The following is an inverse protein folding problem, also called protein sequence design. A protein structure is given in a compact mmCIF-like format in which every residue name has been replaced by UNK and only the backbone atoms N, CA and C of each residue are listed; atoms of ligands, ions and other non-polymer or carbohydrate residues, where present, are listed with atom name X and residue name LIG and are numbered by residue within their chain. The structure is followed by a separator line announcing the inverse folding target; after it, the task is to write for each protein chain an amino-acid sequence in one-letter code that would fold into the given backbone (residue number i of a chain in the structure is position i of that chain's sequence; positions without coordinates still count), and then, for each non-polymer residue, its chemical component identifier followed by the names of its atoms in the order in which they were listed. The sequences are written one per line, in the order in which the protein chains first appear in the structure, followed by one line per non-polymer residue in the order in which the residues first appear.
data_IF_866865781092
#
_entry.id   IF_866865781092
#
_cell.length_a   1.000
_cell.length_b   1.000
_cell.length_c   1.000
_cell.angle_alpha   90.00
_cell.angle_beta   90.00
_cell.angle_gamma   90.00
#
_symmetry.space_group_name_H-M   'P 1'
#
loop_
_entity.id
_entity.type
_entity.pdbx_description
1 polymer ?
#
# COMPACT_ATOMS: atom_id res chain seq x y z
N UNK A 1 -16.71 17.85 -0.22
CA UNK A 1 -16.06 16.82 -0.02
C UNK A 1 -16.79 15.87 0.04
N UNK A 2 -17.09 15.11 -0.98
CA UNK A 2 -18.08 13.52 -0.84
C UNK A 2 -18.08 13.03 0.52
N UNK A 3 -19.17 12.40 1.12
CA UNK A 3 -18.88 11.93 2.40
C UNK A 3 -17.83 10.28 2.60
N UNK A 4 -17.63 10.36 3.42
CA UNK A 4 -16.53 8.60 3.24
C UNK A 4 -17.31 7.81 3.17
N UNK A 5 -18.78 7.56 3.25
CA UNK A 5 -19.79 6.33 2.29
C UNK A 5 -19.46 6.58 0.78
N UNK A 6 -19.09 7.69 -0.20
CA UNK A 6 -18.94 7.64 -1.51
C UNK A 6 -17.71 6.64 -2.19
N UNK A 7 -16.80 6.72 -0.64
CA UNK A 7 -15.96 5.58 -1.55
C UNK A 7 -16.43 4.05 -0.36
N UNK A 8 -16.61 3.74 0.48
CA UNK A 8 -17.41 2.43 0.85
C UNK A 8 -18.17 2.66 0.02
N UNK A 9 -19.18 2.80 -0.91
CA UNK A 9 -20.31 2.64 -1.82
C UNK A 9 -19.05 2.03 -3.18
N UNK A 10 -18.22 2.86 -3.87
CA UNK A 10 -17.95 2.49 -4.46
C UNK A 10 -16.75 1.43 -4.77
N UNK A 11 -16.08 0.94 -3.20
CA UNK A 11 -15.84 0.03 -2.81
C UNK A 11 -16.45 -1.41 -2.84
N UNK A 12 -17.84 -1.18 -2.35
CA UNK A 12 -18.84 -2.01 -2.23
C UNK A 12 -19.52 -2.50 -3.17
N UNK A 13 -19.60 -1.25 -4.02
CA UNK A 13 -19.82 -1.58 -5.46
C UNK A 13 -18.83 -2.30 -6.64
N UNK A 14 -17.74 -2.08 -6.16
CA UNK A 14 -16.68 -3.01 -7.15
C UNK A 14 -16.48 -4.21 -6.84
N UNK A 15 -17.08 -4.53 -5.29
CA UNK A 15 -17.15 -6.23 -4.88
C UNK A 15 -18.69 -6.62 -4.97
N UNK A 16 -19.63 -5.71 -4.73
CA UNK A 16 -20.75 -6.57 -5.52
C UNK A 16 -21.20 -6.52 -7.05
N UNK A 17 -20.08 -5.27 -7.51
CA UNK A 17 -20.19 -5.83 -9.19
C UNK A 17 -19.35 -6.59 -9.78
N UNK A 18 -18.30 -7.31 -8.66
CA UNK A 18 -17.01 -8.45 -9.14
C UNK A 18 -18.77 -9.66 -8.75
N UNK A 19 -19.80 -9.71 -8.42
CA UNK A 19 -20.60 -10.96 -8.16
C UNK A 19 -21.69 -11.23 -9.39
N UNK A 20 -21.35 -10.59 -10.24
CA UNK A 20 -22.14 -10.81 -11.38
C UNK A 20 -21.34 -11.31 -12.89
N UNK A 21 -20.05 -11.78 -12.42
CA UNK A 21 -19.42 -12.41 -13.45
C UNK A 21 -18.70 -13.27 -12.96
N UNK A 22 -19.30 -15.05 -13.89
CA UNK A 22 -18.37 -15.91 -13.64
C UNK A 22 -17.34 -15.90 -14.03
N UNK A 23 -15.94 -16.05 -13.66
CA UNK A 23 -14.67 -16.39 -14.05
C UNK A 23 -13.64 -16.29 -13.33
N UNK A 24 -12.89 -17.44 -13.05
CA UNK A 24 -10.91 -17.01 -12.23
C UNK A 24 -10.47 -16.33 -11.78
N UNK A 25 -9.98 -16.68 -10.96
CA UNK A 25 -8.01 -16.67 -10.08
C UNK A 25 -7.79 -15.21 -9.44
N UNK A 26 -8.24 -15.00 -8.56
CA UNK A 26 -8.03 -13.50 -7.78
C UNK A 26 -7.15 -13.67 -6.71
N UNK A 27 -5.78 -12.99 -6.92
CA UNK A 27 -4.80 -12.96 -5.67
C UNK A 27 -5.43 -11.27 -4.82
N UNK A 28 -5.63 -11.10 -3.75
CA UNK A 28 -5.95 -9.80 -3.20
C UNK A 28 -4.64 -10.21 -2.58
N UNK A 29 -3.51 -9.67 -2.38
CA UNK A 29 -2.29 -9.33 -1.42
C UNK A 29 -2.63 -8.18 -0.86
N UNK A 30 -2.96 -8.33 0.65
CA UNK A 30 -2.82 -7.43 1.56
C UNK A 30 -1.33 -6.97 1.47
N UNK A 31 -0.59 -5.98 1.17
CA UNK A 31 0.29 -5.56 1.59
C UNK A 31 0.23 -4.46 2.58
N UNK A 32 0.44 -4.82 4.07
CA UNK A 32 0.19 -4.07 5.00
C UNK A 32 1.18 -3.14 5.06
N UNK A 33 1.59 -2.23 4.51
CA UNK A 33 2.67 -1.22 4.59
C UNK A 33 3.45 -1.09 5.85
N UNK A 34 2.64 -1.66 6.95
CA UNK A 34 3.20 -1.04 8.54
C UNK A 34 4.82 -1.33 8.83
N UNK A 35 5.70 -0.11 9.02
CA UNK A 35 6.41 0.82 9.38
C UNK A 35 7.07 1.37 8.68
N UNK A 36 6.69 2.16 7.47
CA UNK A 36 7.10 3.15 6.48
C UNK A 36 7.07 4.34 7.36
N UNK A 37 6.16 5.01 8.01
CA UNK A 37 5.72 5.92 8.46
C UNK A 37 7.28 6.30 9.67
N UNK A 38 7.75 5.38 9.93
CA UNK A 38 8.67 5.37 11.24
C UNK A 38 10.17 5.82 10.33
N UNK A 39 10.48 5.38 9.19
CA UNK A 39 11.46 5.61 8.15
C UNK A 39 11.50 6.82 7.40
N UNK A 40 10.36 7.59 7.59
CA UNK A 40 9.64 8.27 5.95
C UNK A 40 10.58 9.49 5.87
N UNK A 41 10.80 10.19 7.35
CA UNK A 41 11.71 11.47 7.41
C UNK A 41 13.16 11.55 6.49
N UNK A 42 13.86 10.29 6.73
CA UNK A 42 14.98 10.02 6.11
C UNK A 42 14.78 9.62 4.50
N UNK A 43 13.54 8.64 4.34
CA UNK A 43 13.47 8.54 3.01
C UNK A 43 12.87 9.85 1.92
N UNK A 44 12.20 10.94 2.69
CA UNK A 44 11.72 11.53 1.89
C UNK A 44 12.42 12.75 1.81
N UNK A 45 13.85 13.13 2.29
CA UNK A 45 15.10 13.99 1.74
C UNK A 45 15.36 13.26 0.19
N UNK A 46 15.52 11.87 0.45
CA UNK A 46 16.38 11.22 -1.01
C UNK A 46 15.44 10.97 -2.11
N UNK A 47 13.93 10.89 -1.61
CA UNK A 47 12.79 10.53 -2.68
C UNK A 47 12.65 12.11 -3.05
N UNK A 48 13.09 12.65 -3.28
CA UNK A 48 13.43 14.29 -4.36
C UNK A 48 13.43 13.70 -5.88
N UNK A 49 14.11 12.63 -6.17
CA UNK A 49 13.77 11.75 -7.67
C UNK A 49 12.52 11.36 -7.57
N UNK A 50 11.66 11.48 -6.60
CA UNK A 50 10.17 10.89 -6.95
C UNK A 50 9.06 12.15 -6.97
N UNK A 51 9.45 12.84 -6.43
CA UNK A 51 9.52 14.60 -6.21
C UNK A 51 9.06 15.39 -7.80
N UNK A 52 10.50 15.04 -8.13
CA UNK A 52 10.76 15.47 -9.74
C UNK A 52 10.12 14.96 -10.83
N UNK A 53 9.41 13.97 -10.42
CA UNK A 53 8.75 12.34 -11.43
C UNK A 53 6.93 13.08 -11.30
N UNK A 54 6.82 13.28 -10.44
CA UNK A 54 5.37 14.21 -9.88
C UNK A 54 5.49 15.51 -10.78
N UNK A 55 6.19 15.89 -10.93
CA UNK A 55 6.18 17.27 -11.34
C UNK A 55 6.53 18.65 -10.41
N UNK A 56 6.87 18.18 -8.82
CA UNK A 56 7.28 18.85 -7.85
C UNK A 56 9.09 19.52 -8.56
N UNK A 57 8.86 20.66 -8.74
CA UNK A 57 10.01 21.27 -9.51
C UNK A 57 10.70 22.66 -8.47
N UNK A 58 11.78 23.73 -8.64
CA UNK A 58 11.70 24.90 -8.62
C UNK A 58 11.97 24.99 -7.09
N UNK A 59 11.26 26.05 -7.18
CA UNK A 59 10.90 26.91 -5.62
C UNK A 59 10.16 25.94 -4.38
N UNK A 60 9.31 25.61 -4.62
CA UNK A 60 8.82 23.69 -4.28
C UNK A 60 9.45 23.08 -3.44
N UNK A 61 10.53 22.14 -4.67
CA UNK A 61 10.99 21.23 -4.18
C UNK A 61 12.31 22.27 -3.08
N UNK A 62 13.04 22.92 -3.37
CA UNK A 62 13.54 23.57 -2.23
C UNK A 62 13.00 24.00 -1.06
N UNK A 63 11.71 24.81 -0.67
CA UNK A 63 11.22 24.63 0.10
C UNK A 63 11.00 23.47 1.11
N UNK A 64 10.58 22.16 0.26
CA UNK A 64 10.15 20.86 1.14
C UNK A 64 12.06 20.38 1.45
N UNK A 65 12.95 20.40 0.37
CA UNK A 65 14.74 20.20 1.31
C UNK A 65 14.52 20.95 2.46
N UNK A 66 14.49 22.66 2.27
CA UNK A 66 14.89 23.00 3.68
C UNK A 66 14.12 22.83 5.01
N UNK A 67 13.10 22.51 4.57
CA UNK A 67 11.79 21.91 5.54
C UNK A 67 12.30 20.53 6.73
N UNK A 68 13.43 19.85 5.73
CA UNK A 68 13.54 18.48 6.19
C UNK A 68 15.09 18.61 6.44
N UNK A 69 15.89 19.64 6.03
CA UNK A 69 17.25 19.78 6.02
C UNK A 69 17.89 19.73 7.84
N UNK A 70 18.19 18.66 7.98
CA UNK A 70 19.20 18.26 9.58
C UNK A 70 18.52 18.39 10.74
N UNK A 71 17.00 17.64 10.48
CA UNK A 71 16.30 17.87 11.85
C UNK A 71 17.27 17.70 13.13
N UNK A 72 16.70 18.89 13.75
CA UNK A 72 16.52 18.15 15.84
C UNK A 72 15.79 18.74 16.20
N UNK A 73 15.88 17.75 17.48
CA UNK A 73 15.20 17.67 18.35
C UNK A 73 15.38 17.79 20.00
N UNK A 74 14.17 18.38 20.55
CA UNK A 74 14.88 18.53 22.31
C UNK A 74 13.84 17.75 23.04
N UNK A 75 14.10 17.47 24.14
CA UNK A 75 12.85 16.54 25.32
C UNK A 75 12.96 17.67 25.98
N UNK A 76 11.75 17.73 26.77
CA UNK A 76 10.94 18.67 27.65
C UNK A 76 10.38 17.43 28.85
N UNK A 77 11.36 17.78 29.87
CA UNK A 77 11.13 16.92 31.19
C UNK A 77 10.75 17.95 32.20
N UNK A 78 9.65 17.56 32.84
CA UNK A 78 8.70 18.30 34.13
C UNK A 78 9.14 20.37 33.76
N UNK A 79 9.14 20.63 32.84
CA UNK A 79 8.75 21.81 32.10
C UNK A 79 10.57 22.51 31.96
N UNK A 80 11.30 21.77 31.80
CA UNK A 80 12.67 22.41 31.91
C UNK A 80 13.15 21.62 30.18
N UNK A 81 13.78 22.19 29.22
CA UNK A 81 14.29 21.94 27.73
C UNK A 81 15.19 21.49 27.83
N UNK A 82 15.65 20.29 27.36
CA UNK A 82 16.70 19.77 27.53
C UNK A 82 17.50 20.25 25.69
N UNK A 83 19.29 19.65 25.89
CA UNK A 83 19.92 20.33 25.08
C UNK A 83 19.43 19.45 23.93
N UNK A 84 18.99 20.55 22.27
CA UNK A 84 18.71 19.81 21.23
C UNK A 84 20.08 19.18 20.84
N UNK A 85 19.80 17.81 20.36
CA UNK A 85 20.16 16.88 19.33
C UNK A 85 19.79 16.85 17.81
N UNK A 86 21.05 16.22 16.98
CA UNK A 86 20.44 16.30 15.77
C UNK A 86 19.21 14.73 15.59
N UNK A 87 18.54 15.18 15.21
CA UNK A 87 17.41 13.76 14.28
C UNK A 87 17.78 12.74 13.01
N UNK A 88 18.31 11.21 13.52
CA UNK A 88 19.00 10.40 12.48
C UNK A 88 17.65 9.65 11.51
N UNK A 89 16.54 9.90 12.18
CA UNK A 89 15.25 9.55 11.52
C UNK A 89 14.14 9.78 12.25
N UNK A 90 13.10 9.36 11.65
CA UNK A 90 11.55 9.72 11.89
C UNK A 90 11.23 10.92 12.31
N UNK A 91 9.67 10.44 11.39
CA UNK A 91 8.86 11.71 11.04
C UNK A 91 8.55 12.65 12.23
N UNK A 92 8.75 14.29 12.05
CA UNK A 92 7.63 14.82 13.02
C UNK A 92 6.18 14.42 13.15
N UNK A 93 5.98 13.83 14.45
CA UNK A 93 4.65 13.21 14.50
C UNK A 93 4.27 14.62 14.53
N UNK A 94 2.97 14.57 14.10
CA UNK A 94 1.87 15.73 13.98
C UNK A 94 2.04 17.09 12.64
N UNK A 95 3.34 16.28 11.86
CA UNK A 95 3.23 17.31 11.01
C UNK A 95 2.06 17.02 9.91
N UNK A 96 1.92 18.01 9.40
CA UNK A 96 0.55 17.62 7.81
C UNK A 96 1.25 17.33 6.55
N UNK A 97 2.88 18.18 7.07
CA UNK A 97 3.39 17.69 5.28
C UNK A 97 3.79 16.25 5.43
N UNK A 98 4.22 15.75 6.29
CA UNK A 98 4.89 14.12 5.87
C UNK A 98 4.15 13.32 5.48
N UNK A 99 2.99 13.50 5.89
CA UNK A 99 2.18 12.58 5.62
C UNK A 99 1.27 12.90 4.02
N UNK A 100 1.68 14.25 3.44
CA UNK A 100 1.34 14.63 2.21
C UNK A 100 2.47 13.56 1.24
N UNK A 101 3.46 14.13 1.87
CA UNK A 101 4.91 13.55 1.16
C UNK A 101 4.82 12.22 0.98
N UNK A 102 4.52 11.41 1.73
CA UNK A 102 4.44 9.89 2.18
C UNK A 102 3.55 9.12 1.19
N UNK A 103 1.92 10.21 1.01
CA UNK A 103 1.01 9.59 -0.06
C UNK A 103 1.66 10.19 -1.09
N UNK A 104 2.08 11.02 -1.31
CA UNK A 104 3.51 11.36 -3.00
C UNK A 104 3.93 10.19 -3.24
N UNK A 105 4.92 9.74 -2.38
CA UNK A 105 5.78 8.80 -2.96
C UNK A 105 4.83 7.71 -3.11
N UNK A 106 4.11 7.32 -2.31
CA UNK A 106 3.10 5.93 -2.94
C UNK A 106 2.46 5.88 -3.83
N UNK A 107 2.37 7.27 -4.55
CA UNK A 107 1.31 7.20 -5.69
C UNK A 107 2.13 7.09 -6.91
N UNK A 108 3.53 6.97 -6.83
CA UNK A 108 4.64 7.01 -7.87
C UNK A 108 4.77 5.41 -7.40
N UNK A 109 4.97 4.58 -7.17
CA UNK A 109 4.60 3.63 -6.96
C UNK A 109 3.35 3.14 -7.60
N UNK A 110 2.38 3.26 -6.88
CA UNK A 110 1.18 2.77 -7.15
C UNK A 110 0.60 3.49 -8.90
N UNK A 111 0.84 4.41 -9.28
CA UNK A 111 1.74 4.65 -10.73
C UNK A 111 1.98 4.05 -11.50
N UNK A 112 3.56 3.90 -11.23
CA UNK A 112 4.00 2.61 -11.62
C UNK A 112 4.05 0.94 -12.08
N UNK A 113 3.04 0.97 -10.87
CA UNK A 113 2.08 -0.56 -11.03
C UNK A 113 1.43 -0.58 -11.99
N UNK A 114 0.29 0.07 -12.08
CA UNK A 114 -0.73 0.70 -13.01
C UNK A 114 -0.19 0.27 -14.60
N UNK A 115 0.85 1.07 -14.84
CA UNK A 115 1.61 1.34 -15.79
C UNK A 115 2.04 -0.06 -16.55
N UNK A 116 2.55 -0.80 -15.59
CA UNK A 116 3.21 -2.02 -15.96
C UNK A 116 1.95 -3.34 -16.31
N UNK A 117 2.28 -3.42 -17.61
CA UNK A 117 1.31 -4.16 -18.73
C UNK A 117 1.30 -6.00 -18.42
N UNK A 118 2.59 -6.31 -17.58
CA UNK A 118 2.97 -7.51 -17.45
C UNK A 118 2.44 -7.86 -15.75
N UNK A 119 2.10 -6.90 -15.04
CA UNK A 119 1.37 -7.02 -13.88
C UNK A 119 -0.35 -6.78 -14.72
N UNK A 120 -1.02 -7.93 -14.95
CA UNK A 120 -1.76 -7.86 -14.50
C UNK A 120 -3.14 -7.70 -13.38
N UNK A 121 -4.00 -6.62 -13.16
CA UNK A 121 -4.87 -6.88 -12.61
C UNK A 121 -6.37 -7.66 -12.83
N UNK A 122 -7.20 -6.93 -12.34
CA UNK A 122 -8.40 -7.37 -11.86
C UNK A 122 -9.32 -6.59 -13.15
N UNK A 123 -10.66 -7.15 -13.92
CA UNK A 123 -11.41 -6.55 -14.85
C UNK A 123 -12.74 -6.30 -14.09
N UNK A 124 -13.20 -4.87 -14.20
CA UNK A 124 -14.24 -4.51 -13.46
C UNK A 124 -14.83 -3.56 -14.61
N UNK A 125 -15.99 -4.24 -15.16
CA UNK A 125 -16.77 -3.37 -16.37
C UNK A 125 -15.70 -3.63 -17.46
N UNK A 126 -15.33 -1.85 -17.74
CA UNK A 126 -14.32 -1.72 -18.79
C UNK A 126 -13.01 -1.53 -17.84
N UNK A 127 -12.59 -1.13 -17.10
CA UNK A 127 -11.44 -1.37 -16.49
C UNK A 127 -10.71 -1.93 -15.39
N UNK A 128 -9.23 -2.08 -15.77
CA UNK A 128 -8.47 -2.75 -15.06
C UNK A 128 -8.10 -2.36 -13.75
N UNK A 129 -8.51 -2.78 -12.59
CA UNK A 129 -7.59 -2.45 -10.87
C UNK A 129 -6.71 -3.57 -10.84
N UNK A 130 -5.50 -2.73 -10.72
CA UNK A 130 -4.39 -3.51 -10.08
C UNK A 130 -4.25 -3.19 -8.50
N UNK A 131 -4.60 -2.37 -8.12
CA UNK A 131 -4.30 -1.82 -6.67
C UNK A 131 -5.35 -0.69 -6.18
N UNK A 132 -5.55 -0.99 -5.20
CA UNK A 132 -6.12 0.09 -4.07
C UNK A 132 -5.15 0.22 -3.38
N UNK A 133 -5.58 1.84 -2.34
CA UNK A 133 -4.58 2.62 -1.10
C UNK A 133 -5.42 3.41 -0.60
N UNK A 134 -5.35 2.97 1.27
CA UNK A 134 -6.12 3.41 1.74
C UNK A 134 -5.23 4.15 3.17
N UNK A 135 -4.53 5.38 3.07
CA UNK A 135 -3.42 6.18 3.59
C UNK A 135 -2.06 5.05 3.42
N UNK A 136 -1.84 4.27 4.66
CA UNK A 136 -0.46 3.82 4.75
C UNK A 136 -0.64 1.95 4.17
N UNK A 137 -2.06 1.74 3.87
CA UNK A 137 -2.39 0.55 3.62
C UNK A 137 -2.15 0.04 2.42
N UNK A 138 -2.00 -0.70 1.13
CA UNK A 138 -1.73 -0.75 -0.20
C UNK A 138 -2.27 -2.59 -0.03
N UNK A 139 -3.36 -2.58 -1.11
CA UNK A 139 -4.00 -3.86 -1.88
C UNK A 139 -3.43 -4.26 -3.01
N UNK A 140 -3.02 -4.91 -3.33
CA UNK A 140 -3.26 -5.33 -5.01
C UNK A 140 -3.67 -6.50 -5.40
N UNK A 141 -4.49 -6.16 -6.46
CA UNK A 141 -4.87 -7.34 -7.05
C UNK A 141 -4.51 -8.00 -8.35
N UNK A 142 -4.00 -9.43 -8.22
CA UNK A 142 -3.37 -9.65 -9.62
C UNK A 142 -3.98 -11.08 -10.16
N UNK A 143 -4.02 -10.71 -11.17
CA UNK A 143 -4.57 -11.98 -12.02
C UNK A 143 -3.37 -12.82 -12.44
N UNK A 144 -3.27 -14.19 -12.39
CA UNK A 144 -2.19 -14.79 -13.13
C UNK A 144 -0.99 -14.69 -12.00
N UNK A 145 -0.84 -15.13 -10.69
CA UNK A 145 0.46 -14.72 -9.73
C UNK A 145 1.35 -15.21 -9.86
N UNK A 146 1.59 -16.17 -10.92
CA UNK A 146 3.17 -16.80 -11.04
C UNK A 146 3.85 -16.08 -11.68
N UNK A 147 3.17 -15.26 -12.76
CA UNK A 147 4.47 -14.74 -13.78
C UNK A 147 4.01 -13.05 -12.93
N UNK A 148 2.68 -12.55 -12.63
CA UNK A 148 2.28 -11.09 -12.38
C UNK A 148 2.95 -10.86 -10.81
N UNK A 149 3.23 -11.78 -9.93
CA UNK A 149 3.75 -10.81 -8.90
C UNK A 149 5.44 -10.96 -8.60
N UNK A 150 5.92 -11.87 -10.21
CA UNK A 150 7.35 -11.47 -9.85
C UNK A 150 7.93 -10.16 -10.55
N UNK A 151 7.13 -9.99 -11.31
CA UNK A 151 6.98 -8.26 -12.26
C UNK A 151 6.59 -7.24 -10.90
N UNK A 152 5.78 -7.94 -10.25
CA UNK A 152 5.47 -6.99 -9.43
C UNK A 152 6.81 -6.70 -8.32
N UNK A 153 7.21 -7.51 -7.93
CA UNK A 153 8.37 -7.39 -7.11
C UNK A 153 9.19 -6.72 -7.50
N UNK A 154 10.40 -7.14 -8.90
CA UNK A 154 11.17 -6.34 -9.63
C UNK A 154 10.39 -4.95 -9.34
N UNK A 155 9.62 -4.56 -9.43
CA UNK A 155 9.14 -2.60 -9.65
C UNK A 155 9.16 -1.86 -8.27
N UNK A 156 8.62 -3.18 -6.83
CA UNK A 156 9.24 -2.42 -6.05
C UNK A 156 10.30 -2.57 -5.45
N UNK A 157 10.92 -3.80 -5.68
CA UNK A 157 12.29 -3.32 -5.70
C UNK A 157 13.17 -2.83 -6.20
N UNK A 158 12.87 -2.16 -7.59
CA UNK A 158 13.73 -0.77 -8.16
C UNK A 158 12.89 0.44 -7.36
N UNK A 159 11.39 0.63 -7.19
CA UNK A 159 11.13 1.66 -6.40
C UNK A 159 12.04 1.70 -4.77
N UNK A 160 12.08 0.73 -4.25
CA UNK A 160 12.97 0.50 -3.09
C UNK A 160 14.13 0.96 -2.85
N UNK A 161 15.00 0.70 -3.73
CA UNK A 161 16.45 1.48 -4.39
C UNK A 161 16.22 2.87 -4.13
N UNK A 162 15.17 3.45 -5.09
CA UNK A 162 15.30 5.20 -5.64
C UNK A 162 14.53 5.63 -3.88
N UNK A 163 13.59 5.06 -3.39
CA UNK A 163 13.14 6.07 -2.38
C UNK A 163 13.55 5.41 -0.54
N UNK A 164 14.48 4.56 -0.51
CA UNK A 164 15.07 3.71 0.35
C UNK A 164 13.97 3.16 1.37
N UNK A 165 13.11 2.91 0.73
CA UNK A 165 11.41 2.30 1.19
C UNK A 165 11.86 1.15 0.91
N UNK A 166 11.39 0.24 2.59
CA UNK A 166 11.49 -1.43 2.58
C UNK A 166 9.96 -2.04 2.34
N UNK A 167 9.68 -2.81 1.84
CA UNK A 167 8.62 -3.49 1.87
C UNK A 167 8.80 -4.28 3.05
N UNK A 168 7.92 -4.89 3.90
CA UNK A 168 8.05 -5.72 4.96
C UNK A 168 6.88 -7.19 4.24
N UNK A 169 7.69 -7.83 3.86
CA UNK A 169 7.57 -8.94 3.30
C UNK A 169 6.45 -9.83 4.29
N UNK A 170 6.91 -9.93 5.76
CA UNK A 170 6.70 -10.85 6.61
C UNK A 170 5.26 -10.43 7.07
N UNK A 171 4.98 -9.07 6.67
CA UNK A 171 3.85 -8.46 6.87
C UNK A 171 2.74 -8.28 6.14
N UNK A 172 3.69 -8.81 4.62
CA UNK A 172 2.25 -9.06 3.37
C UNK A 172 1.58 -10.65 3.42
N UNK A 173 0.20 -10.19 3.45
CA UNK A 173 -0.19 -11.55 3.51
C UNK A 173 -0.84 -11.33 1.91
N UNK A 174 -0.94 -12.48 1.54
CA UNK A 174 -1.54 -13.27 0.19
C UNK A 174 -3.29 -13.74 0.57
N UNK A 175 -3.96 -13.53 -0.08
CA UNK A 175 -5.13 -14.09 0.08
C UNK A 175 -5.44 -14.62 -2.01
N UNK A 176 -6.04 -15.78 -1.60
CA UNK A 176 -6.32 -16.35 -2.82
C UNK A 176 -7.84 -16.58 -3.11
N UNK A 177 -8.61 -16.43 -3.89
CA UNK A 177 -9.63 -16.77 -4.66
C UNK A 177 -9.64 -17.83 -5.49
N UNK A 178 -9.30 -18.98 -4.96
CA UNK A 178 -9.20 -20.03 -5.81
C UNK A 178 -9.87 -21.25 -5.00
N UNK A 179 -10.46 -22.13 -5.32
CA UNK A 179 -11.01 -23.16 -5.11
C UNK A 179 -10.13 -24.25 -5.28
N UNK A 180 -9.41 -24.79 -6.24
CA UNK A 180 -8.62 -25.54 -6.68
C UNK A 180 -7.63 -25.67 -5.53
N UNK A 181 -7.26 -26.30 -5.07
CA UNK A 181 -6.35 -26.74 -3.67
C UNK A 181 -4.85 -26.93 -4.60
N UNK A 182 -4.87 -28.26 -5.56
CA UNK A 182 -3.49 -28.06 -6.09
C UNK A 182 -2.86 -26.61 -6.55
N UNK A 183 -3.75 -25.76 -7.42
CA UNK A 183 -2.99 -24.41 -7.69
C UNK A 183 -2.68 -23.84 -5.89
N UNK A 184 -3.96 -23.68 -5.35
CA UNK A 184 -3.34 -22.84 -4.01
C UNK A 184 -2.10 -23.37 -3.08
N UNK A 185 -1.81 -24.83 -3.47
CA UNK A 185 -0.52 -25.60 -3.21
C UNK A 185 1.02 -24.67 -4.34
N UNK A 186 0.40 -24.87 -5.05
CA UNK A 186 1.43 -24.03 -6.75
C UNK A 186 2.03 -23.11 -5.76
N UNK A 187 0.72 -22.10 -5.69
CA UNK A 187 1.33 -20.42 -5.68
C UNK A 187 1.92 -20.63 -4.10
N UNK A 188 1.62 -21.30 -2.96
CA UNK A 188 2.15 -21.35 -1.98
C UNK A 188 3.62 -21.45 -1.94
N UNK A 189 4.22 -22.54 -2.75
CA UNK A 189 5.64 -22.12 -3.10
C UNK A 189 6.19 -21.26 -3.97
N UNK A 190 5.49 -20.79 -4.60
CA UNK A 190 5.99 -19.65 -5.95
C UNK A 190 5.88 -18.17 -5.00
N UNK A 191 5.04 -17.68 -4.71
CA UNK A 191 4.72 -16.69 -3.74
C UNK A 191 5.12 -15.98 -2.60
N UNK A 192 6.35 -15.02 -2.24
CA UNK A 192 7.16 -15.21 -0.98
C UNK A 192 6.32 -14.48 0.06
N UNK A 193 4.73 -14.25 0.23
CA UNK A 193 3.79 -13.74 0.85
C UNK A 193 3.42 -14.87 1.85
N UNK A 194 2.83 -14.52 3.30
CA UNK A 194 2.17 -15.79 3.61
C UNK A 194 0.61 -15.45 3.42
N UNK A 195 0.37 -16.91 2.94
CA UNK A 195 -1.00 -17.10 2.30
C UNK A 195 -1.73 -17.29 3.74
N UNK A 196 -3.19 -16.20 3.38
CA UNK A 196 -4.12 -16.63 4.40
C UNK A 196 -5.27 -17.60 4.24
N UNK A 197 -5.47 -18.67 4.81
CA UNK A 197 -6.48 -19.52 4.12
C UNK A 197 -7.97 -19.74 4.44
N UNK A 198 -8.30 -18.90 4.92
CA UNK A 198 -10.27 -18.55 5.15
C UNK A 198 -10.50 -16.89 5.03
N UNK A 199 -9.77 -16.06 6.01
CA UNK A 199 -9.95 -15.25 5.70
C UNK A 199 -9.43 -13.76 5.73
N UNK A 200 -9.08 -12.81 5.69
CA UNK A 200 -8.39 -11.58 6.02
C UNK A 200 -8.96 -10.48 6.45
N UNK A 201 -8.29 -9.60 7.65
CA UNK A 201 -9.33 -8.13 7.91
C UNK A 201 -8.32 -7.14 7.21
N UNK A 202 -9.49 -6.53 6.16
CA UNK A 202 -8.62 -5.22 5.95
C UNK A 202 -10.16 -3.73 5.90
N UNK A 203 -9.46 -3.22 6.40
CA UNK A 203 -10.26 -1.55 7.32
C UNK A 203 -11.19 -1.95 8.21
N UNK A 204 -10.99 -3.07 8.63
CA UNK A 204 -12.36 -3.59 9.97
C UNK A 204 -12.99 -4.26 9.12
N UNK A 205 -13.13 -4.96 8.07
CA UNK A 205 -13.85 -5.54 7.25
C UNK A 205 -13.24 -6.98 6.97
N UNK A 206 -14.22 -8.12 7.29
CA UNK A 206 -13.39 -9.53 7.03
C UNK A 206 -13.65 -9.91 5.48
N UNK A 207 -12.47 -9.82 4.75
CA UNK A 207 -12.90 -10.90 3.37
C UNK A 207 -12.70 -12.25 3.67
N UNK A 208 -13.77 -13.06 2.93
CA UNK A 208 -14.24 -14.76 3.03
C UNK A 208 -13.67 -15.00 1.77
N UNK A 209 -13.54 -16.35 1.35
CA UNK A 209 -13.18 -17.02 0.25
C UNK A 209 -14.64 -16.85 -0.36
N UNK A 210 -15.90 -17.42 0.34
CA UNK A 210 -17.21 -17.22 0.06
C UNK A 210 -17.75 -16.25 -0.03
N UNK A 211 -18.15 -15.49 -0.96
CA UNK A 211 -18.88 -14.28 -0.91
C UNK A 211 -20.67 -14.57 0.25
N UNK A 212 -20.99 -15.52 0.40
CA UNK A 212 -22.48 -15.76 1.39
C UNK A 212 -21.76 -15.41 2.19
N UNK A 213 -20.95 -15.67 2.84
CA UNK A 213 -20.05 -15.27 4.16
C UNK A 213 -19.91 -14.12 5.28
N UNK A 214 -19.75 -13.33 3.93
CA UNK A 214 -19.49 -12.40 3.54
C UNK A 214 -20.50 -11.20 4.79
N UNK A 215 -21.90 -11.57 4.62
CA UNK A 215 -22.43 -10.83 5.59
C UNK A 215 -22.31 -11.32 7.43
N UNK A 216 -22.57 -12.35 7.18
CA UNK A 216 -22.64 -13.54 8.53
C UNK A 216 -21.57 -13.10 9.29
N UNK A 217 -19.99 -13.05 8.95
CA UNK A 217 -18.53 -12.20 9.67
C UNK A 217 -17.93 -10.87 9.69
N UNK A 218 -19.19 -10.02 9.14
CA UNK A 218 -18.91 -8.32 9.18
C UNK A 218 -20.28 -7.99 9.87
N UNK A 219 -21.49 -8.72 9.82
CA UNK A 219 -23.10 -8.38 10.58
C UNK A 219 -22.82 -8.58 12.11
N UNK A 220 -22.03 -9.25 13.06
CA UNK A 220 -21.67 -9.32 14.41
C UNK A 220 -21.48 -7.71 15.18
N UNK A 221 -22.53 -7.64 16.10
CA UNK A 221 -22.33 -6.45 16.62
C UNK A 221 -20.66 -6.11 18.04
#
# INVERSE_FOLDING_TARGET
MPPTWFLFLRIALAILGLLWFHIHFWIVCSSSVKNVMGNFDRDCIESVDCFTKVGIKGTYLNIIKAIYDKPTANIILSGEKLKAFPLKSGTRQGCPLSLLLFNIVLDVLATAIRQTKEIKGIQIGREEVKLSLYADDMILYIENPKDSTQKLLERITKFSKVAEYKINIQKSVTFLYTNNEILEKEYKNTIPFKIAPRKIRYLGIHLTKEVRDLHAENSKP
#
